data_IF_550766502891
#
_entry.id   IF_550766502891
#
_cell.length_a   1.000
_cell.length_b   1.000
_cell.length_c   1.000
_cell.angle_alpha   90.00
_cell.angle_beta   90.00
_cell.angle_gamma   90.00
#
_symmetry.space_group_name_H-M   'P 1'
#
loop_
_entity.id
_entity.type
_entity.pdbx_description
1 polymer ?
#
# COMPACT_ATOMS: atom_id res chain seq x y z
N UNK A 1 3.14 0.68 -20.44
CA UNK A 1 1.51 1.28 -19.60
C UNK A 1 1.90 0.75 -18.11
N UNK A 2 2.66 1.68 -17.04
CA UNK A 2 2.41 2.04 -15.75
C UNK A 2 1.35 1.20 -14.95
N UNK A 3 1.53 0.28 -14.04
CA UNK A 3 0.77 -0.06 -13.42
C UNK A 3 -0.19 0.60 -12.78
N UNK A 4 -1.59 0.33 -12.12
CA UNK A 4 -2.18 0.71 -11.26
C UNK A 4 -2.43 0.63 -10.61
N UNK A 5 -2.29 0.16 -9.59
CA UNK A 5 -2.34 -1.20 -8.18
C UNK A 5 -2.31 -0.18 -7.22
N UNK A 6 -1.62 0.99 -6.99
CA UNK A 6 -1.87 1.72 -5.65
C UNK A 6 -2.97 2.71 -6.00
N UNK A 7 -3.43 2.93 -6.90
CA UNK A 7 -4.45 3.70 -7.59
C UNK A 7 -5.60 3.09 -7.39
N UNK A 8 -6.04 1.52 -8.11
CA UNK A 8 -6.85 0.61 -7.48
C UNK A 8 -7.61 0.45 -6.37
N UNK A 9 -6.47 0.46 -5.71
CA UNK A 9 -6.71 -0.15 -4.04
C UNK A 9 -7.16 1.23 -3.52
N UNK A 10 -6.40 2.45 -3.52
CA UNK A 10 -6.98 3.39 -2.74
C UNK A 10 -8.70 3.45 -3.52
N UNK A 11 -9.03 3.40 -4.67
CA UNK A 11 -10.43 3.98 -5.52
C UNK A 11 -11.10 2.66 -4.72
N UNK A 12 -10.72 1.35 -4.60
CA UNK A 12 -11.51 0.30 -4.04
C UNK A 12 -11.83 0.68 -2.70
N UNK A 13 -10.75 0.91 -1.60
CA UNK A 13 -11.10 1.12 -0.28
C UNK A 13 -11.79 2.47 -0.01
N UNK A 14 -11.74 3.63 -1.39
CA UNK A 14 -12.85 4.63 -1.05
C UNK A 14 -14.15 4.20 -1.58
N UNK A 15 -14.44 3.36 -2.52
CA UNK A 15 -15.66 2.95 -2.92
C UNK A 15 -16.92 1.89 -1.94
N UNK A 16 -15.93 1.59 -0.67
CA UNK A 16 -16.14 0.53 0.16
C UNK A 16 -16.63 1.65 1.36
N UNK A 17 -15.99 2.57 1.41
CA UNK A 17 -15.76 4.11 2.53
C UNK A 17 -17.06 4.70 2.14
N UNK A 18 -18.27 4.57 0.67
CA UNK A 18 -18.69 5.53 0.01
C UNK A 18 -18.68 6.70 -0.55
N UNK A 19 -17.22 6.85 -1.05
CA UNK A 19 -16.35 7.82 -1.88
C UNK A 19 -16.07 7.92 -2.69
N UNK A 20 -15.91 8.21 -3.72
CA UNK A 20 -16.15 9.35 -4.10
C UNK A 20 -18.06 10.19 -4.01
N UNK A 21 -17.81 11.49 -2.92
CA UNK A 21 -19.31 11.59 -2.27
C UNK A 21 -19.82 13.58 -3.46
N UNK A 22 -20.76 13.60 -4.26
CA UNK A 22 -21.16 14.69 -4.80
C UNK A 22 -21.30 15.85 -3.45
N UNK A 23 -20.73 16.83 -4.16
CA UNK A 23 -20.14 17.94 -3.20
C UNK A 23 -22.09 19.01 -2.92
N UNK A 24 -22.80 18.58 -4.31
CA UNK A 24 -24.13 19.32 -3.62
C UNK A 24 -25.26 18.45 -4.91
N UNK A 25 -26.58 18.83 -4.74
CA UNK A 25 -27.27 18.64 -6.16
C UNK A 25 -27.32 19.33 -7.23
N UNK A 26 -26.81 20.28 -7.31
CA UNK A 26 -26.82 20.96 -8.57
C UNK A 26 -25.03 20.97 -8.63
N UNK A 27 -24.03 19.91 -7.61
CA UNK A 27 -22.38 20.44 -8.60
C UNK A 27 -22.43 18.48 -8.45
N UNK A 28 -22.10 18.58 -9.80
CA UNK A 28 -21.84 16.81 -10.26
C UNK A 28 -20.53 16.49 -9.89
N UNK A 29 -19.72 16.93 -9.59
CA UNK A 29 -18.35 16.92 -9.33
C UNK A 29 -18.04 15.84 -8.13
N UNK A 30 -17.68 15.10 -8.37
CA UNK A 30 -17.22 13.87 -7.43
C UNK A 30 -16.27 14.11 -6.30
N UNK A 31 -16.06 14.41 -5.05
CA UNK A 31 -14.91 14.85 -4.63
C UNK A 31 -14.54 13.45 -3.41
N UNK A 32 -13.45 13.70 -2.64
CA UNK A 32 -13.14 12.98 -1.19
C UNK A 32 -12.66 13.92 -0.41
N UNK A 33 -12.90 13.49 0.55
CA UNK A 33 -12.04 14.13 1.35
C UNK A 33 -10.93 14.20 1.97
N UNK A 34 -9.92 14.89 2.00
CA UNK A 34 -8.80 14.58 2.19
C UNK A 34 -8.05 13.97 3.30
N UNK A 35 -8.68 14.46 4.44
CA UNK A 35 -8.28 13.25 5.31
C UNK A 35 -8.68 11.85 5.88
N UNK A 36 -9.86 11.91 5.00
CA UNK A 36 -10.16 10.03 4.76
C UNK A 36 -9.22 9.76 3.36
N UNK A 37 -8.58 10.37 2.52
CA UNK A 37 -7.93 10.24 1.32
C UNK A 37 -6.37 10.07 2.34
N UNK A 38 -6.14 10.75 3.35
CA UNK A 38 -4.56 10.53 3.53
C UNK A 38 -4.56 8.90 4.75
N UNK A 39 -6.21 9.16 5.72
CA UNK A 39 -6.07 7.12 6.11
C UNK A 39 -6.04 6.37 5.37
N UNK A 40 -6.72 6.39 3.77
CA UNK A 40 -6.75 5.73 3.08
C UNK A 40 -5.03 5.21 2.49
N UNK A 41 -4.61 6.00 2.08
CA UNK A 41 -3.09 5.56 1.53
C UNK A 41 -2.25 5.23 2.66
N UNK A 42 -2.29 5.32 4.39
CA UNK A 42 -1.88 4.79 5.52
C UNK A 42 -2.21 3.44 5.48
N UNK A 43 -3.92 3.40 5.05
CA UNK A 43 -4.17 1.75 5.39
C UNK A 43 -3.31 0.64 3.68
N UNK A 44 -3.78 1.41 2.73
CA UNK A 44 -2.63 0.65 1.50
C UNK A 44 -1.36 0.57 2.17
N UNK A 45 -0.52 1.87 2.77
CA UNK A 45 1.24 1.48 3.20
C UNK A 45 1.12 -0.10 3.98
N UNK A 46 0.16 0.09 4.87
CA UNK A 46 -0.23 -1.43 6.11
C UNK A 46 0.01 -2.93 5.55
N UNK A 47 -0.99 -2.39 4.12
CA UNK A 47 -1.49 -3.51 3.91
C UNK A 47 -0.51 -4.03 2.54
N UNK A 48 0.18 -3.02 1.82
CA UNK A 48 1.16 -3.58 0.97
C UNK A 48 2.30 -3.73 2.38
N UNK A 49 2.71 -3.72 3.29
CA UNK A 49 3.34 -3.99 3.91
C UNK A 49 3.57 -4.98 4.13
N UNK A 50 2.69 -5.61 4.99
CA UNK A 50 1.68 -6.88 5.69
C UNK A 50 1.52 -7.79 3.97
N UNK A 51 1.57 -7.60 3.11
CA UNK A 51 1.63 -8.89 2.14
C UNK A 51 3.17 -8.58 2.11
N UNK A 52 4.22 -8.11 1.82
CA UNK A 52 5.49 -8.29 1.56
C UNK A 52 6.05 -8.73 2.71
N UNK A 53 5.70 -8.62 3.87
CA UNK A 53 6.18 -9.27 5.26
C UNK A 53 5.31 -10.47 5.32
N UNK A 54 4.40 -10.85 4.87
CA UNK A 54 3.57 -12.39 5.58
C UNK A 54 3.18 -12.99 4.05
N UNK A 55 3.26 -12.65 2.70
CA UNK A 55 2.99 -13.40 1.33
C UNK A 55 4.41 -12.88 0.63
N UNK A 56 4.85 -13.12 0.68
CA UNK A 56 6.40 -12.66 0.00
C UNK A 56 5.98 -13.20 -1.56
N UNK A 57 5.79 -14.29 -1.51
CA UNK A 57 6.06 -15.20 -3.25
C UNK A 57 4.48 -14.19 -3.74
N UNK A 58 3.16 -13.70 -3.29
CA UNK A 58 2.72 -12.84 -3.67
C UNK A 58 2.72 -11.20 -3.67
N UNK A 59 4.08 -10.63 -3.00
CA UNK A 59 4.52 -9.44 -3.07
C UNK A 59 5.54 -9.27 -4.56
N UNK A 60 6.11 -10.52 -4.76
CA UNK A 60 7.14 -10.48 -6.12
C UNK A 60 6.15 -11.04 -7.14
N UNK A 61 4.68 -11.54 -7.46
CA UNK A 61 3.99 -11.66 -8.30
C UNK A 61 3.43 -10.27 -8.89
N UNK A 62 2.67 -9.14 -7.64
CA UNK A 62 2.31 -8.01 -7.44
C UNK A 62 3.90 -6.87 -8.10
N UNK A 63 4.93 -6.77 -7.46
CA UNK A 63 6.04 -6.09 -7.90
C UNK A 63 6.25 -6.59 -9.55
N UNK A 64 6.12 -7.74 -9.61
CA UNK A 64 6.34 -8.46 -10.97
C UNK A 64 5.19 -7.48 -12.37
N UNK A 65 3.90 -7.66 -11.70
CA UNK A 65 2.50 -6.86 -12.50
C UNK A 65 3.10 -5.59 -12.52
N UNK A 66 3.58 -5.05 -11.64
CA UNK A 66 3.56 -3.51 -11.73
C UNK A 66 5.04 -3.05 -12.53
N UNK A 67 5.98 -3.76 -12.47
CA UNK A 67 7.12 -3.72 -13.64
C UNK A 67 6.84 -4.20 -14.79
N UNK A 68 5.46 -5.11 -15.09
CA UNK A 68 5.36 -5.73 -16.68
C UNK A 68 5.31 -4.86 -17.87
N UNK A 69 6.67 -5.47 -18.61
CA UNK A 69 7.39 -5.23 -19.53
C UNK A 69 8.34 -4.48 -19.57
N UNK A 70 8.68 -4.89 -18.29
CA UNK A 70 10.42 -5.17 -18.76
C UNK A 70 10.99 -6.11 -19.05
N UNK A 71 11.82 -6.00 -19.76
CA UNK A 71 12.77 -7.20 -20.25
C UNK A 71 13.78 -7.69 -19.24
N UNK A 72 13.22 -8.76 -18.42
CA UNK A 72 13.75 -9.54 -17.04
C UNK A 72 15.28 -9.64 -17.06
N UNK A 73 15.99 -10.25 -18.54
CA UNK A 73 16.77 -10.87 -19.08
C UNK A 73 17.67 -9.77 -19.81
N UNK A 74 17.91 -8.22 -19.81
CA UNK A 74 18.57 -7.25 -19.94
C UNK A 74 19.69 -7.11 -18.73
N UNK A 75 19.96 -6.81 -19.58
CA UNK A 75 21.62 -6.13 -18.46
C UNK A 75 20.92 -5.10 -17.49
N UNK A 76 19.99 -4.10 -18.05
CA UNK A 76 19.33 -3.19 -17.10
C UNK A 76 17.99 -3.40 -16.28
N UNK A 77 17.75 -4.42 -16.66
CA UNK A 77 16.89 -4.99 -15.76
C UNK A 77 17.11 -4.70 -14.31
N UNK A 78 15.66 -4.31 -13.94
CA UNK A 78 15.73 -4.28 -12.15
C UNK A 78 16.61 -4.88 -11.53
N UNK A 79 17.00 -4.51 -10.44
CA UNK A 79 18.31 -5.41 -9.56
C UNK A 79 17.23 -5.44 -8.02
N UNK A 80 16.75 -6.16 -7.52
CA UNK A 80 15.91 -5.70 -6.23
C UNK A 80 17.04 -5.63 -5.01
N UNK A 81 18.16 -6.09 -5.29
CA UNK A 81 19.37 -6.02 -3.96
C UNK A 81 19.60 -4.45 -4.11
N UNK A 82 19.86 -3.90 -4.96
CA UNK A 82 20.18 -2.41 -5.39
C UNK A 82 18.98 -1.48 -4.93
N UNK A 83 17.77 -1.84 -5.78
CA UNK A 83 16.68 -0.97 -5.04
C UNK A 83 16.44 -0.92 -3.53
N UNK A 84 16.76 -1.98 -3.10
CA UNK A 84 16.49 -2.07 -1.35
C UNK A 84 17.18 -1.39 -0.90
N UNK A 85 18.67 -1.95 -1.17
CA UNK A 85 20.00 -0.84 -0.91
C UNK A 85 19.48 0.60 -0.64
N UNK A 86 19.11 0.85 -2.06
CA UNK A 86 18.80 2.69 -2.35
C UNK A 86 17.72 3.16 -1.00
N UNK A 87 16.29 2.46 -1.05
CA UNK A 87 15.33 2.61 -0.50
C UNK A 87 15.79 2.61 1.25
N UNK A 88 16.67 1.42 2.01
CA UNK A 88 16.82 1.39 3.27
C UNK A 88 17.80 2.96 3.34
N UNK A 89 18.79 3.63 2.45
CA UNK A 89 19.57 4.66 2.50
C UNK A 89 18.10 6.15 2.58
N UNK A 90 17.24 5.72 2.05
CA UNK A 90 15.95 6.52 2.17
C UNK A 90 15.25 6.95 3.09
N UNK A 91 14.58 5.74 3.93
CA UNK A 91 14.41 5.73 4.80
C UNK A 91 14.97 6.09 6.06
N UNK A 92 16.43 5.36 6.09
CA UNK A 92 16.91 5.67 7.53
C UNK A 92 16.57 7.48 7.56
N UNK A 93 17.29 8.17 6.04
CA UNK A 93 17.67 9.98 5.86
C UNK A 93 15.72 10.18 6.72
N UNK A 94 14.77 9.53 6.46
CA UNK A 94 13.58 10.28 6.78
C UNK A 94 12.85 9.91 7.98
N UNK A 95 14.20 9.51 9.08
CA UNK A 95 14.42 8.92 10.31
C UNK A 95 13.63 8.06 11.06
N UNK A 96 12.64 7.45 10.48
CA UNK A 96 12.17 5.88 11.26
C UNK A 96 12.00 5.03 9.99
N UNK A 97 12.91 3.59 10.04
CA UNK A 97 12.59 2.30 9.14
C UNK A 97 11.99 1.46 9.48
N UNK A 98 11.50 1.45 10.88
CA UNK A 98 11.22 0.34 11.73
C UNK A 98 9.47 0.32 11.80
N UNK A 99 9.19 1.45 10.79
CA UNK A 99 7.20 1.45 10.85
C UNK A 99 7.32 2.33 9.47
N UNK A 100 6.39 1.06 8.95
CA UNK A 100 6.63 1.54 7.01
C UNK A 100 5.58 2.46 6.74
N UNK A 101 4.56 3.24 7.33
CA UNK A 101 4.10 4.51 7.33
C UNK A 101 5.41 5.81 7.57
N UNK A 102 6.22 5.55 8.57
CA UNK A 102 7.28 6.69 8.65
C UNK A 102 8.31 6.15 7.77
N UNK A 103 8.35 4.79 7.18
CA UNK A 103 9.60 4.91 5.75
C UNK A 103 9.27 4.98 4.74
N UNK A 104 8.03 5.17 4.52
CA UNK A 104 7.10 5.70 3.11
C UNK A 104 6.99 7.22 3.03
N UNK A 105 6.97 7.80 4.33
CA UNK A 105 6.57 8.71 4.32
C UNK A 105 5.44 9.20 3.41
N UNK A 106 4.39 8.95 3.41
CA UNK A 106 3.36 9.69 2.08
C UNK A 106 3.15 11.19 1.98
N UNK A 107 2.85 11.95 1.04
CA UNK A 107 2.40 13.29 1.24
C UNK A 107 0.98 13.21 1.57
N UNK A 108 0.62 14.40 2.60
CA UNK A 108 -0.67 14.62 3.27
C UNK A 108 -1.74 15.28 2.59
N UNK A 109 -2.30 14.88 1.81
CA UNK A 109 -3.48 15.88 0.81
C UNK A 109 -3.93 17.15 1.71
N UNK A 110 -4.25 16.12 2.86
CA UNK A 110 -5.08 17.22 3.88
C UNK A 110 -4.55 18.45 4.01
N UNK A 111 -2.70 18.62 4.37
CA UNK A 111 -2.21 19.88 4.22
C UNK A 111 -2.71 20.88 2.81
N UNK A 112 -2.66 20.39 2.10
CA UNK A 112 -2.93 21.14 0.80
C UNK A 112 -4.63 21.33 0.12
N UNK A 113 -5.08 20.33 0.61
CA UNK A 113 -6.26 20.92 0.37
C UNK A 113 -7.81 19.73 1.43
N UNK A 114 -8.94 20.75 1.65
CA UNK A 114 -9.73 19.75 1.95
C UNK A 114 -10.67 19.02 1.97
N UNK A 115 -11.03 18.91 -0.05
CA UNK A 115 -11.07 18.17 -0.64
C UNK A 115 -10.51 17.65 -1.83
N UNK A 116 -10.60 16.73 -2.35
CA UNK A 116 -10.10 16.08 -3.84
C UNK A 116 -11.09 15.92 -4.54
N UNK A 117 -10.81 16.31 -5.89
CA UNK A 117 -11.65 16.08 -7.02
C UNK A 117 -11.27 14.42 -7.60
N UNK A 118 -11.96 13.75 -8.17
CA UNK A 118 -11.42 12.57 -8.91
C UNK A 118 -10.57 12.79 -10.16
N UNK A 119 -10.76 14.38 -10.61
CA UNK A 119 -9.94 14.45 -11.56
C UNK A 119 -8.58 14.92 -11.61
N UNK A 120 -8.64 15.03 -9.81
CA UNK A 120 -6.86 15.33 -9.65
C UNK A 120 -6.39 14.14 -8.94
N UNK A 121 -7.10 13.33 -8.31
CA UNK A 121 -6.92 12.01 -8.05
C UNK A 121 -5.98 10.87 -9.41
N UNK A 122 -7.11 11.28 -10.36
CA UNK A 122 -6.19 10.36 -11.86
C UNK A 122 -5.44 11.40 -12.10
N UNK A 123 -4.71 12.79 -11.21
CA UNK A 123 -3.64 13.17 -12.48
C UNK A 123 -2.16 12.37 -12.07
N UNK A 124 -1.54 12.20 -13.28
CA UNK A 124 -0.46 11.31 -13.55
C UNK A 124 0.55 11.68 -12.42
N UNK A 125 1.26 12.83 -11.83
CA UNK A 125 1.83 12.54 -10.90
C UNK A 125 1.03 11.75 -9.44
N UNK A 126 0.06 12.29 -8.83
CA UNK A 126 -0.93 11.97 -7.73
C UNK A 126 -0.72 10.50 -7.77
N UNK A 127 -1.46 9.71 -9.07
CA UNK A 127 -1.77 8.12 -9.49
C UNK A 127 0.09 7.60 -9.76
N UNK A 128 1.04 7.68 -9.95
CA UNK A 128 2.10 7.81 -9.85
C UNK A 128 2.99 7.88 -8.19
N UNK A 129 2.61 8.63 -7.29
CA UNK A 129 3.14 8.71 -6.16
C UNK A 129 2.32 7.13 -5.32
N UNK A 130 1.18 7.26 -5.58
CA UNK A 130 0.26 6.06 -5.22
C UNK A 130 1.24 5.29 -5.45
N UNK A 131 1.14 4.93 -6.67
CA UNK A 131 2.42 3.33 -7.11
C UNK A 131 3.64 3.64 -6.22
N UNK A 132 4.41 4.76 -6.42
CA UNK A 132 5.15 4.43 -5.56
C UNK A 132 5.03 4.23 -3.91
N UNK A 133 4.36 4.29 -3.52
CA UNK A 133 3.74 4.15 -2.32
C UNK A 133 3.65 2.68 -2.01
N UNK A 134 2.55 2.05 -2.75
CA UNK A 134 2.38 0.69 -2.57
C UNK A 134 3.65 -0.23 -3.03
N UNK A 135 4.59 0.28 -3.87
CA UNK A 135 5.79 -0.52 -4.50
C UNK A 135 6.91 -0.62 -3.08
N UNK A 136 7.35 0.71 -2.61
CA UNK A 136 8.09 0.86 -1.39
C UNK A 136 6.98 0.28 -0.13
N UNK A 137 6.20 0.10 -0.05
CA UNK A 137 5.93 -0.57 0.64
C UNK A 137 5.80 -1.78 0.86
N UNK A 138 5.83 -2.59 -0.24
CA UNK A 138 5.87 -3.99 -0.42
C UNK A 138 7.00 -4.53 0.09
N UNK A 139 7.89 -3.50 -1.09
CA UNK A 139 9.67 -3.89 -0.89
C UNK A 139 10.30 -3.72 0.65
N UNK A 140 9.36 -2.66 1.73
CA UNK A 140 9.92 -2.75 3.46
C UNK A 140 9.50 -4.10 3.83
N UNK A 141 7.59 -4.54 3.34
CA UNK A 141 7.54 -5.63 4.21
C UNK A 141 8.34 -6.93 3.54
N UNK A 142 9.06 -6.94 2.41
CA UNK A 142 9.44 -8.15 1.88
C UNK A 142 11.24 -7.96 2.96
N UNK A 143 11.31 -6.94 3.32
CA UNK A 143 12.80 -7.22 3.54
C UNK A 143 12.98 -6.80 4.82
N UNK A 144 11.62 -6.26 5.75
CA UNK A 144 11.54 -6.21 7.70
C UNK A 144 10.59 -7.18 7.72
N UNK A 145 10.22 -8.31 7.88
CA UNK A 145 9.13 -9.26 8.18
C UNK A 145 8.51 -9.02 9.69
N UNK A 146 10.20 -8.98 10.48
CA UNK A 146 9.76 -8.97 11.88
C UNK A 146 9.36 -7.47 12.43
N UNK A 147 10.03 -6.81 11.83
CA UNK A 147 9.52 -5.07 11.88
C UNK A 147 8.27 -5.05 11.63
N UNK A 148 7.94 -5.57 10.39
CA UNK A 148 6.65 -5.73 10.26
C UNK A 148 5.45 -5.99 11.25
N UNK A 149 5.62 -7.45 11.83
CA UNK A 149 5.44 -8.10 12.88
C UNK A 149 4.78 -7.06 14.13
N UNK A 150 6.07 -6.38 14.99
CA UNK A 150 6.57 -6.08 15.66
C UNK A 150 5.75 -4.71 15.84
N UNK A 151 5.53 -3.50 14.68
CA UNK A 151 5.07 -2.78 14.56
C UNK A 151 3.56 -2.81 14.53
N UNK A 152 3.16 -4.11 13.82
CA UNK A 152 1.44 -4.57 13.78
C UNK A 152 0.97 -4.57 15.39
N UNK A 153 1.90 -5.53 16.03
CA UNK A 153 1.62 -6.18 17.23
C UNK A 153 1.18 -4.52 18.24
N UNK A 154 2.10 -3.83 17.93
CA UNK A 154 2.24 -2.76 19.10
C UNK A 154 0.98 -1.81 18.35
N UNK A 155 0.80 -1.82 16.87
CA UNK A 155 -0.50 -0.84 16.79
C UNK A 155 -1.81 -1.31 16.97
N UNK A 156 -1.75 -2.59 17.02
CA UNK A 156 -3.18 -3.07 17.19
C UNK A 156 -3.41 -2.83 18.70
N UNK A 157 -2.10 -3.44 19.79
CA UNK A 157 -2.21 -3.03 21.24
C UNK A 157 -3.02 -1.79 21.11
N UNK A 158 -2.13 -0.63 20.79
CA UNK A 158 -2.64 0.89 20.75
C UNK A 158 -3.65 0.99 20.44
N UNK A 159 -4.49 0.50 19.88
CA UNK A 159 -5.79 0.75 19.30
C UNK A 159 -6.76 -0.35 20.21
N UNK A 160 -6.37 -1.19 20.88
CA UNK A 160 -7.05 -1.71 21.49
C UNK A 160 -7.38 -1.12 22.89
N UNK A 161 -5.89 -0.24 23.31
CA UNK A 161 -6.36 0.30 24.41
C UNK A 161 -6.98 1.55 24.37
N UNK A 162 -7.25 2.60 22.77
CA UNK A 162 -7.87 3.53 22.96
C UNK A 162 -9.66 3.12 22.78
N UNK A 163 -10.02 2.05 22.46
CA UNK A 163 -10.97 1.69 22.05
C UNK A 163 -12.62 2.03 23.55
N UNK A 164 -12.13 2.25 24.42
CA UNK A 164 -12.80 2.98 25.13
C UNK A 164 -12.83 4.34 25.12
N UNK A 165 -12.02 4.79 25.09
CA UNK A 165 -12.06 6.07 24.47
C UNK A 165 -13.01 6.54 23.02
N UNK A 166 -12.77 5.93 21.99
CA UNK A 166 -13.56 5.56 21.24
C UNK A 166 -15.04 5.98 21.62
N UNK A 167 -15.33 4.51 21.94
CA UNK A 167 -16.85 4.20 22.49
C UNK A 167 -17.15 5.18 22.84
N UNK A 168 -16.85 5.94 24.16
CA UNK A 168 -17.35 6.94 24.77
C UNK A 168 -17.05 8.28 23.88
N UNK A 169 -16.45 8.37 22.91
CA UNK A 169 -16.53 9.24 21.56
C UNK A 169 -17.82 9.30 20.66
N UNK A 170 -18.40 8.12 21.22
CA UNK A 170 -19.59 7.63 20.28
C UNK A 170 -19.51 7.13 18.71
N UNK A 171 -18.04 6.56 18.50
CA UNK A 171 -17.65 6.18 17.71
C UNK A 171 -17.77 4.44 17.23
N UNK A 172 -18.15 4.24 16.66
CA UNK A 172 -18.93 3.06 16.18
C UNK A 172 -17.56 2.00 15.69
N UNK A 173 -16.52 1.54 16.42
CA UNK A 173 -15.53 1.11 16.66
C UNK A 173 -16.02 -0.22 17.17
N UNK A 174 -16.21 -1.31 16.13
CA UNK A 174 -16.78 -2.86 16.89
C UNK A 174 -15.88 -4.19 16.70
N UNK A 175 -14.59 -4.09 16.12
CA UNK A 175 -13.29 -4.58 16.50
C UNK A 175 -12.32 -3.96 15.52
N UNK A 176 -11.44 -4.35 15.96
CA UNK A 176 -9.73 -4.16 15.58
C UNK A 176 -9.57 -5.35 14.91
N UNK A 177 -9.01 -5.51 13.42
CA UNK A 177 -8.61 -6.30 12.46
C UNK A 177 -7.56 -7.17 12.96
N UNK A 178 -7.90 -8.53 12.74
CA UNK A 178 -6.28 -9.36 13.35
C UNK A 178 -5.58 -9.07 12.10
N UNK A 179 -4.12 -9.56 12.02
CA UNK A 179 -3.36 -9.94 11.13
C UNK A 179 -3.79 -10.30 9.52
N UNK A 180 -4.59 -11.84 10.33
CA UNK A 180 -5.00 -12.55 9.64
C UNK A 180 -6.40 -11.87 8.37
N UNK A 181 -7.05 -10.85 9.32
CA UNK A 181 -8.28 -10.08 8.58
C UNK A 181 -7.47 -9.44 7.38
N UNK A 182 -6.82 -8.19 7.79
CA UNK A 182 -5.78 -7.63 7.24
C UNK A 182 -5.34 -8.31 5.61
N UNK A 183 -4.35 -9.58 6.02
CA UNK A 183 -4.19 -10.03 4.76
C UNK A 183 -5.02 -10.31 3.66
N UNK A 184 -6.60 -11.13 4.53
CA UNK A 184 -7.45 -11.63 3.81
C UNK A 184 -8.43 -9.88 3.06
N UNK A 185 -8.53 -8.90 3.73
CA UNK A 185 -9.44 -8.16 3.06
C UNK A 185 -8.06 -7.42 1.89
N UNK A 186 -6.83 -7.61 1.99
CA UNK A 186 -6.03 -7.52 0.99
C UNK A 186 -6.11 -8.33 -0.09
N UNK A 187 -6.28 -9.76 0.00
CA UNK A 187 -6.16 -10.30 -1.03
C UNK A 187 -7.99 -10.42 -1.58
N UNK A 188 -8.74 -10.21 -0.94
CA UNK A 188 -9.86 -9.84 -1.83
C UNK A 188 -9.78 -8.35 -2.97
N UNK A 189 -9.12 -7.30 -2.26
CA UNK A 189 -8.65 -6.16 -3.31
C UNK A 189 -8.04 -7.21 -4.48
N UNK A 190 -7.18 -7.87 -4.08
CA UNK A 190 -6.29 -8.40 -5.50
C UNK A 190 -6.85 -9.32 -6.14
N UNK A 191 -7.88 -10.15 -5.49
CA UNK A 191 -8.89 -10.49 -6.49
C UNK A 191 -9.79 -9.59 -7.25
N UNK A 192 -10.11 -8.74 -6.30
CA UNK A 192 -10.69 -7.19 -7.37
C UNK A 192 -10.10 -7.15 -8.60
N UNK A 193 -8.67 -6.82 -8.41
CA UNK A 193 -7.79 -6.55 -9.33
C UNK A 193 -8.12 -7.29 -10.36
N UNK A 194 -8.08 -8.73 -10.38
CA UNK A 194 -7.55 -9.82 -11.34
C UNK A 194 -8.70 -9.65 -11.87
N UNK A 195 -9.65 -9.65 -11.72
CA UNK A 195 -11.22 -9.64 -12.35
C UNK A 195 -11.35 -8.24 -12.83
N UNK A 196 -11.30 -7.02 -12.68
CA UNK A 196 -11.59 -5.79 -13.73
C UNK A 196 -9.88 -5.60 -14.12
N UNK A 197 -9.28 -6.00 -14.05
CA UNK A 197 -8.34 -5.38 -14.72
C UNK A 197 -7.13 -6.75 -15.01
N UNK A 198 -6.54 -7.42 -14.74
CA UNK A 198 -6.16 -8.22 -15.10
C UNK A 198 -5.46 -9.36 -13.94
N UNK A 199 -4.85 -10.60 -14.65
CA UNK A 199 -4.23 -11.39 -13.78
C UNK A 199 -2.61 -10.93 -13.40
N UNK A 200 -2.50 -11.25 -12.23
CA UNK A 200 -1.28 -11.50 -11.74
C UNK A 200 0.11 -11.77 -12.78
N UNK A 201 0.95 -11.19 -12.93
CA UNK A 201 1.70 -11.81 -13.59
C UNK A 201 2.72 -13.02 -12.32
N UNK A 202 3.30 -14.03 -13.97
CA UNK A 202 4.74 -14.80 -13.13
C UNK A 202 5.71 -14.13 -12.57
N UNK A 203 6.46 -14.87 -11.58
CA UNK A 203 7.29 -14.28 -11.17
C UNK A 203 8.26 -14.68 -11.71
N UNK A 204 9.35 -13.29 -12.18
CA UNK A 204 10.55 -13.12 -13.13
C UNK A 204 11.49 -14.15 -12.42
N UNK A 205 12.32 -15.19 -13.41
CA UNK A 205 13.33 -15.81 -12.48
C UNK A 205 14.42 -14.97 -11.47
N UNK A 206 14.63 -13.94 -12.75
CA UNK A 206 15.72 -13.02 -11.90
C UNK A 206 15.34 -11.96 -10.81
N UNK A 207 13.90 -11.59 -10.68
CA UNK A 207 13.50 -11.45 -9.67
C UNK A 207 13.77 -12.49 -8.51
N UNK A 208 13.31 -13.52 -8.80
CA UNK A 208 12.92 -14.97 -7.36
C UNK A 208 14.43 -14.78 -7.08
N UNK A 209 15.44 -15.06 -8.03
CA UNK A 209 17.04 -15.13 -7.68
C UNK A 209 17.78 -13.60 -6.65
N UNK A 210 17.08 -12.47 -7.16
CA UNK A 210 17.67 -11.48 -6.60
C UNK A 210 16.66 -11.39 -4.59
N UNK A 211 15.36 -11.83 -5.40
CA UNK A 211 14.89 -12.15 -3.85
C UNK A 211 15.02 -13.22 -2.43
N UNK A 212 15.81 -14.31 -3.11
CA UNK A 212 16.54 -14.93 -2.88
C UNK A 212 17.86 -14.94 -1.68
N UNK A 213 18.71 -13.98 -2.58
CA UNK A 213 19.61 -13.94 -2.33
C UNK A 213 19.74 -13.09 -1.28
N UNK A 214 18.17 -12.08 -1.23
CA UNK A 214 18.24 -11.01 -0.31
C UNK A 214 17.85 -11.84 0.96
N UNK A 215 17.94 -13.30 1.47
CA UNK A 215 17.49 -13.86 2.41
C UNK A 215 15.68 -14.03 2.62
N UNK A 216 14.91 -13.63 1.21
CA UNK A 216 13.82 -14.08 1.15
C UNK A 216 13.80 -15.07 0.89
N UNK A 217 12.37 -15.51 2.01
CA UNK A 217 11.29 -16.99 1.34
C UNK A 217 10.57 -16.96 1.19
N UNK A 218 10.99 -17.42 -0.33
CA UNK A 218 9.15 -17.60 -1.22
C UNK A 218 8.87 -19.25 -1.22
N UNK A 219 8.11 -18.93 -0.01
CA UNK A 219 7.24 -20.07 0.22
C UNK A 219 5.89 -20.35 -0.84
#
# INVERSE_FOLDING_TARGET
MTSIFGFYHIMGLLSHMGWPKRKSLFNSEAVVNSLILDSTVEQMIDWAASIGACRPKLALQIIATMLRGTDWESKDAMNLGVEVSNMKKQWAERGNSDNPREAVKPVKFSKHSKVMTIKQLKDKEISHALEVYCYESLVWGLVNPDNFKTYYSANEERQREKMPEYKKAGLAVDYIPTLDQILKEGEEILKGYEKEIRELSPIPQKLQNDAISLGIKIE
#
